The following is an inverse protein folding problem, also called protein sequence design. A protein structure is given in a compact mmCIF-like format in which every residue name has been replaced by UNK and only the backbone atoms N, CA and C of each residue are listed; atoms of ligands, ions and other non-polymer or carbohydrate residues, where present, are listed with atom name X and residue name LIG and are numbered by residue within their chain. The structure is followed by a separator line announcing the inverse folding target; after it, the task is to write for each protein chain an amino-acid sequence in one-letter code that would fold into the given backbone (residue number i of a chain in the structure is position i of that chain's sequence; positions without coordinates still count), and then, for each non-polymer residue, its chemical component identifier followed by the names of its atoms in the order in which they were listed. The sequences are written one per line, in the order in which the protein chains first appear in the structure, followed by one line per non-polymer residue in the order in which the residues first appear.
data_IF_601788137783
#
_entry.id   IF_601788137783
#
_cell.length_a   1.000
_cell.length_b   1.000
_cell.length_c   1.000
_cell.angle_alpha   90.00
_cell.angle_beta   90.00
_cell.angle_gamma   90.00
#
_symmetry.space_group_name_H-M   'P 1'
#
loop_
_entity.id
_entity.type
_entity.pdbx_description
1 polymer ?
#
# COMPACT_ATOMS: atom_id res chain seq x y z
N UNK A 1 -41.25 -0.92 -3.90
CA UNK A 1 -39.83 -0.73 -2.71
C UNK A 1 -39.03 -2.00 -2.84
N UNK A 2 -37.81 -2.07 -3.31
CA UNK A 2 -36.87 -2.98 -3.45
C UNK A 2 -36.96 -4.30 -4.36
N UNK A 3 -36.05 -3.68 -5.65
CA UNK A 3 -36.14 -4.68 -6.52
C UNK A 3 -34.73 -5.49 -5.92
N UNK A 4 -34.53 -6.44 -5.42
CA UNK A 4 -33.30 -7.79 -5.24
C UNK A 4 -33.26 -8.61 -6.74
N UNK A 5 -32.18 -8.10 -7.44
CA UNK A 5 -32.14 -8.80 -8.76
C UNK A 5 -30.80 -9.35 -8.67
N UNK A 6 -30.81 -10.93 -8.10
CA UNK A 6 -29.67 -11.59 -8.12
C UNK A 6 -29.55 -11.89 -9.76
N UNK A 7 -28.45 -12.40 -10.39
CA UNK A 7 -28.25 -13.00 -12.13
C UNK A 7 -27.51 -14.44 -11.49
N UNK A 8 -28.61 -15.48 -11.92
CA UNK A 8 -28.17 -16.24 -11.95
C UNK A 8 -27.59 -17.17 -13.45
N UNK A 9 -26.53 -17.48 -13.72
CA UNK A 9 -25.47 -17.63 -14.60
C UNK A 9 -26.27 -19.10 -15.02
N UNK A 10 -26.54 -19.04 -16.05
CA UNK A 10 -26.81 -20.40 -16.95
C UNK A 10 -26.35 -20.17 -18.42
N UNK A 11 -25.44 -21.23 -18.61
CA UNK A 11 -24.46 -21.90 -20.36
C UNK A 11 -25.52 -22.76 -20.92
N UNK A 12 -25.89 -22.33 -21.66
CA UNK A 12 -26.25 -22.88 -22.95
C UNK A 12 -26.06 -23.64 -23.85
N UNK A 13 -25.57 -24.77 -24.35
CA UNK A 13 -24.59 -25.43 -24.98
C UNK A 13 -25.33 -25.46 -26.81
N UNK A 14 -24.31 -25.46 -27.39
CA UNK A 14 -24.40 -25.38 -28.94
C UNK A 14 -25.43 -26.17 -29.55
N UNK A 15 -26.28 -25.20 -30.12
CA UNK A 15 -27.16 -25.73 -30.78
C UNK A 15 -26.46 -26.26 -32.74
N UNK A 16 -26.27 -27.63 -32.83
CA UNK A 16 -25.87 -28.30 -34.75
C UNK A 16 -27.08 -28.17 -34.89
N UNK A 17 -27.32 -27.87 -36.30
CA UNK A 17 -28.24 -27.75 -37.24
C UNK A 17 -27.12 -28.13 -38.43
N UNK A 18 -27.92 -29.23 -39.20
CA UNK A 18 -27.51 -29.71 -40.48
C UNK A 18 -28.45 -29.24 -41.59
N UNK A 19 -26.96 -28.85 -42.64
CA UNK A 19 -28.08 -28.64 -43.94
C UNK A 19 -28.81 -29.39 -44.52
N UNK A 20 -29.92 -28.79 -45.17
CA UNK A 20 -31.02 -28.95 -46.33
C UNK A 20 -32.03 -27.56 -46.21
N UNK A 21 -32.58 -27.49 -47.53
CA UNK A 21 -32.50 -27.89 -48.79
C UNK A 21 -33.53 -26.41 -49.54
N UNK A 22 -32.69 -25.69 -50.41
CA UNK A 22 -33.61 -24.98 -51.38
C UNK A 22 -33.00 -24.09 -52.69
N UNK A 23 -31.92 -25.37 -53.12
CA UNK A 23 -31.83 -24.27 -54.02
C UNK A 23 -31.07 -25.56 -55.15
N UNK A 24 -32.07 -26.94 -55.44
CA UNK A 24 -32.09 -27.50 -56.56
C UNK A 24 -33.35 -26.75 -57.80
N UNK A 25 -33.39 -25.62 -57.73
CA UNK A 25 -34.36 -24.89 -58.62
C UNK A 25 -33.85 -24.34 -60.09
N UNK A 26 -32.62 -24.04 -60.13
CA UNK A 26 -31.40 -24.04 -61.27
C UNK A 26 -30.93 -24.57 -61.78
N UNK A 27 -31.28 -25.67 -62.69
CA UNK A 27 -30.45 -27.44 -62.91
C UNK A 27 -28.93 -26.56 -63.57
N UNK A 28 -27.94 -26.51 -62.70
CA UNK A 28 -26.86 -26.45 -63.28
C UNK A 28 -26.19 -27.68 -62.52
N UNK A 29 -25.43 -28.68 -63.44
CA UNK A 29 -24.41 -29.63 -63.03
C UNK A 29 -23.31 -29.28 -63.00
N UNK A 30 -22.28 -29.70 -62.26
CA UNK A 30 -21.04 -29.54 -61.43
C UNK A 30 -19.78 -28.80 -62.14
N UNK A 31 -19.58 -28.02 -62.52
CA UNK A 31 -18.44 -26.54 -63.03
C UNK A 31 -17.67 -26.63 -61.90
N UNK A 32 -16.59 -27.02 -62.13
CA UNK A 32 -15.38 -26.81 -60.80
C UNK A 32 -15.04 -25.07 -60.95
N UNK A 33 -16.23 -24.91 -59.69
CA UNK A 33 -15.82 -23.31 -59.54
C UNK A 33 -14.81 -23.23 -58.21
N UNK A 34 -13.48 -22.98 -58.83
CA UNK A 34 -12.18 -22.21 -58.09
C UNK A 34 -12.79 -21.38 -57.10
N UNK A 35 -12.41 -22.01 -55.85
CA UNK A 35 -12.90 -20.66 -54.83
C UNK A 35 -12.86 -19.72 -55.26
N UNK A 36 -13.52 -18.46 -54.96
CA UNK A 36 -13.25 -17.16 -55.06
C UNK A 36 -11.85 -16.77 -54.10
N UNK A 37 -11.08 -16.47 -54.81
CA UNK A 37 -10.15 -15.17 -53.85
C UNK A 37 -10.64 -14.52 -53.01
N UNK A 38 -10.85 -15.49 -51.79
CA UNK A 38 -11.48 -13.94 -50.88
C UNK A 38 -10.31 -13.36 -50.53
N UNK A 39 -10.45 -12.43 -50.90
CA UNK A 39 -9.35 -10.91 -50.22
C UNK A 39 -10.51 -10.59 -48.90
N UNK A 40 -9.45 -11.02 -48.13
CA UNK A 40 -9.44 -10.97 -46.78
C UNK A 40 -8.69 -9.94 -46.89
N UNK A 41 -10.10 -8.70 -46.30
CA UNK A 41 -8.88 -7.75 -46.01
C UNK A 41 -9.06 -7.82 -44.37
N UNK A 42 -8.11 -8.55 -43.91
CA UNK A 42 -7.02 -8.57 -42.64
C UNK A 42 -7.09 -6.44 -42.46
N UNK A 43 -7.54 -6.59 -41.90
CA UNK A 43 -7.43 -5.18 -41.10
C UNK A 43 -7.12 -5.24 -39.91
N UNK A 44 -5.90 -5.70 -40.04
CA UNK A 44 -4.83 -5.78 -39.35
C UNK A 44 -4.54 -4.19 -38.53
N UNK A 45 -5.37 -4.70 -37.32
CA UNK A 45 -5.69 -3.57 -36.02
C UNK A 45 -3.89 -3.00 -36.02
N UNK A 46 -3.60 -1.77 -36.38
CA UNK A 46 -2.03 -1.33 -36.72
C UNK A 46 -1.82 -1.27 -35.23
N UNK A 47 -1.24 -1.92 -34.77
CA UNK A 47 -1.06 -1.97 -33.26
C UNK A 47 0.22 -0.74 -32.92
N UNK A 48 -0.88 0.48 -32.01
CA UNK A 48 -0.68 1.55 -31.60
C UNK A 48 0.69 1.41 -30.42
N UNK A 49 2.15 2.21 -30.89
CA UNK A 49 2.28 1.92 -29.63
C UNK A 49 2.68 2.99 -28.90
N UNK A 50 2.91 2.87 -27.70
CA UNK A 50 3.86 4.38 -26.67
C UNK A 50 4.55 3.54 -25.74
N UNK A 51 5.68 4.53 -25.59
CA UNK A 51 6.90 4.61 -25.08
C UNK A 51 6.50 5.20 -23.87
N UNK A 52 7.31 4.57 -22.70
CA UNK A 52 7.22 4.01 -21.30
C UNK A 52 8.46 4.65 -20.78
N UNK A 53 8.77 5.44 -20.10
CA UNK A 53 10.46 6.10 -19.52
C UNK A 53 10.27 5.04 -18.14
N UNK A 54 11.47 4.63 -17.55
CA UNK A 54 11.71 4.78 -16.25
C UNK A 54 13.07 5.60 -16.10
N UNK A 55 12.94 6.11 -14.96
CA UNK A 55 14.02 7.02 -14.05
C UNK A 55 13.73 6.51 -12.47
N UNK A 56 15.19 6.22 -11.89
CA UNK A 56 15.30 6.06 -10.82
C UNK A 56 16.59 6.70 -9.92
N UNK A 57 16.30 7.50 -9.46
CA UNK A 57 17.06 8.55 -8.23
C UNK A 57 17.24 7.94 -6.92
N UNK A 58 18.25 8.71 -6.18
CA UNK A 58 18.96 7.99 -4.90
C UNK A 58 18.95 9.73 -4.36
N UNK A 59 18.19 10.75 -3.03
CA UNK A 59 18.57 11.73 -2.96
C UNK A 59 18.31 12.89 -3.97
N UNK A 60 17.78 12.39 -4.96
CA UNK A 60 17.11 13.04 -6.10
C UNK A 60 17.95 13.03 -7.03
N UNK A 61 19.80 12.32 -6.62
CA UNK A 61 20.53 12.10 -7.52
C UNK A 61 20.97 11.25 -8.33
N UNK A 62 21.19 11.07 -9.66
CA UNK A 62 21.27 9.85 -10.59
C UNK A 62 22.27 8.38 -10.19
N UNK A 63 22.34 8.13 -10.08
CA UNK A 63 23.76 7.15 -9.33
C UNK A 63 23.89 5.93 -10.16
N UNK A 64 24.93 5.77 -10.85
CA UNK A 64 26.03 4.85 -11.75
C UNK A 64 25.65 3.22 -10.79
N UNK A 65 25.29 2.72 -9.96
CA UNK A 65 24.77 1.76 -9.46
C UNK A 65 23.40 1.16 -10.25
N UNK A 66 23.43 0.02 -10.82
CA UNK A 66 22.62 -0.70 -11.12
C UNK A 66 21.05 -0.84 -10.34
N UNK A 67 19.81 -0.44 -11.19
CA UNK A 67 18.63 -0.63 -10.69
C UNK A 67 17.66 -1.08 -11.50
N UNK A 68 16.73 -2.18 -10.80
CA UNK A 68 15.86 -2.90 -10.77
C UNK A 68 14.87 -2.19 -11.19
N UNK A 69 13.81 -1.88 -12.06
CA UNK A 69 12.13 -1.77 -12.08
C UNK A 69 11.71 -2.75 -12.91
N UNK A 70 10.73 -3.67 -12.14
CA UNK A 70 9.87 -4.81 -12.75
C UNK A 70 8.57 -3.66 -12.57
N UNK A 71 7.81 -3.72 -13.72
CA UNK A 71 6.28 -3.42 -13.90
C UNK A 71 5.37 -4.71 -13.79
N UNK A 72 4.04 -4.63 -13.22
CA UNK A 72 2.99 -6.05 -12.86
C UNK A 72 1.88 -5.05 -13.33
N UNK A 73 1.10 -6.03 -14.08
CA UNK A 73 -0.72 -5.24 -14.55
C UNK A 73 -1.38 -6.01 -13.12
N UNK A 74 -2.24 -4.82 -12.27
CA UNK A 74 -2.97 -5.08 -11.73
C UNK A 74 -2.43 -4.67 -10.16
N UNK A 75 -2.97 -5.35 -9.26
CA UNK A 75 -2.87 -4.92 -7.85
C UNK A 75 -1.80 -5.41 -7.24
N UNK A 76 -1.17 -6.99 -7.36
CA UNK A 76 -0.64 -7.80 -6.62
C UNK A 76 1.05 -8.12 -7.43
N UNK A 77 2.06 -8.38 -6.75
CA UNK A 77 3.27 -8.73 -7.52
C UNK A 77 2.61 -10.57 -7.42
N UNK A 78 2.91 -10.84 -8.79
CA UNK A 78 3.00 -12.24 -9.15
C UNK A 78 3.95 -12.47 -10.40
N UNK A 79 4.29 -13.51 -10.38
CA UNK A 79 5.33 -14.17 -11.79
C UNK A 79 4.10 -13.69 -13.11
N UNK A 80 2.76 -14.23 -13.06
CA UNK A 80 2.22 -14.12 -14.10
C UNK A 80 1.78 -12.66 -14.65
N UNK A 81 1.61 -12.02 -13.79
CA UNK A 81 1.10 -10.05 -13.80
C UNK A 81 2.53 -9.21 -14.14
N UNK A 82 3.85 -10.06 -14.26
CA UNK A 82 5.22 -9.52 -14.85
C UNK A 82 5.16 -9.06 -16.32
N UNK A 83 4.67 -7.45 -16.40
CA UNK A 83 4.56 -7.11 -17.57
C UNK A 83 5.90 -6.26 -18.48
N UNK A 84 6.97 -6.42 -17.60
CA UNK A 84 7.92 -5.53 -18.07
C UNK A 84 8.96 -5.54 -16.91
N UNK A 85 10.44 -5.61 -17.41
CA UNK A 85 11.86 -5.39 -16.66
C UNK A 85 12.34 -4.39 -16.79
N UNK A 86 13.32 -3.07 -16.73
CA UNK A 86 13.86 -2.44 -16.41
C UNK A 86 15.50 -2.43 -15.85
N UNK A 87 16.29 -2.39 -16.87
CA UNK A 87 17.53 -2.12 -16.21
C UNK A 87 18.06 -0.36 -16.21
N UNK A 88 17.89 0.21 -15.45
CA UNK A 88 18.17 1.45 -14.61
C UNK A 88 19.62 1.92 -13.96
N UNK A 89 20.12 2.59 -14.60
CA UNK A 89 21.20 3.29 -14.82
C UNK A 89 21.05 4.88 -14.37
N UNK A 90 22.15 5.68 -15.51
CA UNK A 90 21.89 6.87 -15.10
C UNK A 90 20.84 7.69 -16.03
N UNK A 91 20.09 8.57 -15.87
CA UNK A 91 19.16 8.52 -17.03
C UNK A 91 17.68 7.95 -16.76
N UNK A 92 16.99 7.81 -17.91
CA UNK A 92 15.81 7.32 -18.16
C UNK A 92 16.01 6.08 -19.38
N UNK A 93 15.43 5.14 -18.67
CA UNK A 93 15.41 3.65 -19.54
C UNK A 93 14.21 3.92 -20.80
N UNK A 94 14.05 3.46 -21.88
CA UNK A 94 12.39 3.35 -22.53
C UNK A 94 12.60 2.38 -23.40
N UNK A 95 11.29 1.70 -22.92
CA UNK A 95 10.97 0.70 -23.67
C UNK A 95 9.58 0.98 -24.23
N UNK A 96 9.45 0.14 -25.55
CA UNK A 96 7.90 0.49 -26.46
C UNK A 96 6.60 -0.45 -26.02
N UNK A 97 5.60 -0.26 -25.95
CA UNK A 97 4.52 -1.34 -26.07
C UNK A 97 3.27 -0.99 -26.37
N UNK A 98 2.94 -2.22 -26.55
CA UNK A 98 0.92 -1.85 -27.01
C UNK A 98 0.36 -0.73 -26.51
N UNK A 99 -0.34 -0.13 -27.15
CA UNK A 99 -0.88 1.48 -26.04
C UNK A 99 -1.96 0.55 -24.91
N UNK A 100 -2.44 0.08 -25.72
CA UNK A 100 -3.47 -0.72 -25.18
C UNK A 100 -3.49 -1.60 -23.63
N UNK A 101 -2.16 -2.17 -23.78
CA UNK A 101 -1.39 -2.85 -22.71
C UNK A 101 -1.05 -1.77 -21.82
N UNK A 102 -0.40 -0.65 -21.62
CA UNK A 102 -0.41 0.25 -20.76
C UNK A 102 -1.10 1.05 -20.46
N UNK A 103 -2.43 0.45 -19.93
CA UNK A 103 -4.04 1.03 -19.10
C UNK A 103 -4.24 0.33 -18.21
N UNK A 104 -4.76 1.42 -17.14
CA UNK A 104 -5.15 0.94 -15.68
C UNK A 104 -4.22 0.70 -14.67
N UNK A 105 -4.49 -0.16 -13.96
CA UNK A 105 -3.61 -0.73 -12.48
C UNK A 105 -2.14 -1.44 -12.77
N UNK A 106 -1.24 -0.59 -12.17
CA UNK A 106 0.01 -1.14 -12.14
C UNK A 106 0.27 -1.30 -10.41
N UNK A 107 1.49 -2.44 -10.64
CA UNK A 107 2.71 -2.47 -9.45
C UNK A 107 3.52 -2.23 -10.32
N UNK A 108 4.39 -1.40 -9.39
CA UNK A 108 6.13 -1.36 -9.96
C UNK A 108 6.54 -1.66 -8.67
N UNK A 109 8.23 -2.46 -9.04
CA UNK A 109 8.72 -2.92 -7.87
C UNK A 109 10.33 -2.41 -8.31
N UNK A 110 10.85 -1.70 -7.33
CA UNK A 110 12.02 -0.46 -7.75
C UNK A 110 13.20 -1.38 -6.73
N UNK A 111 14.67 -1.88 -7.40
CA UNK A 111 15.49 -2.71 -6.33
C UNK A 111 16.89 -1.56 -6.68
N UNK A 112 17.68 -1.43 -5.83
CA UNK A 112 18.78 -0.70 -6.14
C UNK A 112 20.02 -1.79 -5.95
N UNK A 113 20.96 -2.04 -6.34
CA UNK A 113 22.03 -2.72 -6.16
C UNK A 113 23.61 -2.21 -5.60
N UNK A 114 23.18 -0.76 -5.68
CA UNK A 114 24.45 0.04 -4.64
C UNK A 114 24.21 -0.24 -3.00
N UNK A 115 25.17 -0.16 -2.47
CA UNK A 115 25.29 -0.13 -1.14
C UNK A 115 24.94 1.13 -0.27
N UNK A 116 24.22 1.17 1.29
CA UNK A 116 22.72 0.03 0.58
C UNK A 116 22.17 -0.26 0.15
N UNK A 117 21.30 -1.60 0.05
CA UNK A 117 20.87 -1.78 -1.16
C UNK A 117 19.33 -1.16 -0.50
N UNK A 118 18.58 -0.43 -1.52
CA UNK A 118 17.42 0.18 -1.59
C UNK A 118 16.36 -0.55 -2.12
N UNK A 119 14.86 -0.33 -1.86
CA UNK A 119 13.84 -0.48 -3.19
C UNK A 119 12.72 -0.21 -2.39
N UNK A 120 11.51 -0.08 -3.08
CA UNK A 120 10.28 0.91 -3.28
C UNK A 120 9.29 -0.19 -3.87
N UNK A 121 7.91 0.07 -3.57
CA UNK A 121 6.81 -0.55 -4.60
C UNK A 121 5.74 0.18 -4.79
N UNK A 122 5.32 0.62 -5.58
CA UNK A 122 4.56 1.47 -5.80
C UNK A 122 3.00 1.54 -6.88
N UNK A 123 1.91 1.78 -6.85
CA UNK A 123 0.77 1.24 -7.47
C UNK A 123 0.10 2.50 -8.53
N UNK A 124 1.25 2.69 -9.54
CA UNK A 124 0.65 3.42 -10.56
C UNK A 124 -0.46 3.19 -11.40
N UNK A 125 -1.46 4.53 -12.17
CA UNK A 125 -1.95 3.50 -13.18
C UNK A 125 -1.26 4.53 -13.96
N UNK A 126 -1.98 3.98 -15.30
CA UNK A 126 -1.28 4.28 -16.32
C UNK A 126 -1.83 4.96 -17.29
N UNK A 127 -2.42 5.92 -18.39
CA UNK A 127 -3.15 5.86 -19.34
C UNK A 127 -2.34 6.43 -20.47
N UNK A 128 -3.51 7.28 -21.67
CA UNK A 128 -2.54 7.37 -22.95
C UNK A 128 -1.76 8.33 -22.80
N UNK A 129 -1.55 9.47 -21.44
CA UNK A 129 -0.60 10.41 -21.89
C UNK A 129 0.83 9.77 -20.82
N UNK A 130 0.42 8.61 -19.82
CA UNK A 130 1.76 8.34 -19.19
C UNK A 130 3.11 8.23 -20.38
N UNK A 131 4.04 8.61 -20.21
CA UNK A 131 5.31 8.89 -20.64
C UNK A 131 6.54 7.91 -19.91
N UNK A 132 6.61 8.61 -18.62
CA UNK A 132 7.46 8.83 -17.91
C UNK A 132 7.02 7.98 -16.58
N UNK A 133 7.85 7.35 -15.86
CA UNK A 133 7.54 6.77 -14.16
C UNK A 133 8.49 7.54 -13.96
N UNK A 134 9.15 8.13 -12.71
CA UNK A 134 9.73 8.62 -12.20
C UNK A 134 9.99 8.18 -10.17
N UNK A 135 11.21 7.24 -9.96
CA UNK A 135 11.18 7.36 -8.34
C UNK A 135 12.36 7.95 -8.07
N UNK A 136 12.38 8.31 -6.58
CA UNK A 136 13.26 8.18 -6.26
C UNK A 136 13.24 6.99 -4.86
N UNK A 137 14.49 6.40 -4.51
CA UNK A 137 14.62 5.40 -3.72
C UNK A 137 14.75 5.57 -2.66
N UNK A 138 15.21 7.11 -2.12
CA UNK A 138 15.12 7.54 -0.93
C UNK A 138 13.92 8.69 -0.85
N UNK A 139 13.28 9.38 0.25
CA UNK A 139 12.63 10.47 0.35
C UNK A 139 13.10 11.59 1.04
N UNK A 140 14.28 12.14 0.58
CA UNK A 140 15.01 12.95 0.78
C UNK A 140 14.90 14.05 -0.42
N UNK A 141 15.54 15.86 -0.09
CA UNK A 141 15.20 17.04 -0.78
C UNK A 141 15.12 17.03 -2.51
N UNK A 142 15.83 15.63 -2.78
CA UNK A 142 15.89 15.43 -4.45
C UNK A 142 14.83 14.71 -5.56
N UNK A 143 13.79 14.21 -4.44
CA UNK A 143 12.68 13.04 -4.91
C UNK A 143 11.77 14.41 -5.98
N UNK A 144 11.10 13.66 -6.88
CA UNK A 144 10.19 13.90 -8.03
C UNK A 144 9.09 15.09 -7.54
N UNK A 145 8.74 15.03 -5.87
CA UNK A 145 8.18 16.04 -5.14
C UNK A 145 8.87 16.54 -4.21
N UNK A 146 9.75 17.53 -4.42
CA UNK A 146 10.90 17.88 -3.42
C UNK A 146 9.60 18.54 -2.06
N UNK A 147 10.22 17.90 -1.01
CA UNK A 147 9.98 18.24 0.59
C UNK A 147 10.63 19.87 0.75
N UNK A 148 9.46 20.28 1.55
CA UNK A 148 10.34 21.36 2.50
C UNK A 148 10.34 21.15 3.94
N UNK A 149 11.13 21.26 4.73
CA UNK A 149 10.90 20.94 6.00
C UNK A 149 10.12 22.35 6.88
N UNK A 150 9.22 21.64 7.74
CA UNK A 150 8.35 22.06 7.99
C UNK A 150 8.06 21.85 9.47
N UNK A 151 7.49 22.04 10.57
CA UNK A 151 7.28 22.06 12.30
C UNK A 151 5.64 21.84 12.27
N UNK A 152 5.81 21.09 13.24
CA UNK A 152 3.97 21.06 13.69
C UNK A 152 4.23 20.86 15.22
N UNK A 153 3.61 21.44 15.88
CA UNK A 153 3.39 21.62 17.63
C UNK A 153 1.95 20.71 18.07
N UNK A 154 2.50 19.21 17.99
CA UNK A 154 1.69 18.12 18.46
C UNK A 154 1.27 18.57 20.19
N UNK A 155 0.13 18.41 20.67
CA UNK A 155 -0.07 18.26 21.95
C UNK A 155 -1.36 17.02 21.91
N UNK A 156 -0.99 16.05 22.91
CA UNK A 156 -1.51 14.95 22.63
C UNK A 156 -2.06 14.75 24.67
N UNK A 157 -3.55 14.27 24.91
CA UNK A 157 -3.81 14.12 25.61
C UNK A 157 -4.63 12.98 26.29
N UNK A 158 -4.95 11.93 27.18
CA UNK A 158 -5.65 10.96 27.73
C UNK A 158 -6.46 11.08 28.84
N UNK A 159 -7.69 10.94 29.08
CA UNK A 159 -8.33 11.33 29.69
C UNK A 159 -8.28 12.98 30.63
N UNK A 160 -8.17 13.57 29.48
CA UNK A 160 -8.07 15.48 29.68
C UNK A 160 -6.85 15.51 30.08
N UNK A 161 -5.96 14.56 31.03
CA UNK A 161 -4.17 14.54 31.20
C UNK A 161 -3.53 14.76 30.09
N UNK A 162 -2.43 15.23 30.31
CA UNK A 162 -1.11 15.21 29.46
C UNK A 162 -0.67 13.65 29.02
N UNK A 163 -0.32 13.34 27.48
CA UNK A 163 0.36 12.07 27.64
C UNK A 163 1.24 11.89 26.67
N UNK A 164 2.77 11.61 26.81
CA UNK A 164 3.57 11.15 26.52
C UNK A 164 3.26 10.10 25.19
N UNK A 165 3.06 10.20 23.96
CA UNK A 165 2.64 9.20 23.06
C UNK A 165 3.65 9.35 21.62
N UNK A 166 3.70 8.56 20.69
CA UNK A 166 4.19 8.61 19.66
C UNK A 166 3.22 9.65 18.70
N UNK A 167 3.40 9.97 17.95
CA UNK A 167 2.66 10.74 17.06
C UNK A 167 3.29 10.95 15.42
N UNK A 168 2.29 9.82 14.38
CA UNK A 168 2.46 10.16 13.29
C UNK A 168 1.90 11.64 12.34
N UNK A 169 2.67 12.14 11.69
CA UNK A 169 1.99 12.65 10.52
C UNK A 169 2.17 12.21 9.41
N UNK A 170 0.93 11.72 8.73
CA UNK A 170 0.98 11.52 7.19
C UNK A 170 0.72 12.86 6.50
N UNK A 171 0.94 12.72 5.23
CA UNK A 171 0.74 13.63 4.22
C UNK A 171 -0.50 12.63 3.14
N UNK A 172 -1.14 13.64 2.54
CA UNK A 172 -2.02 13.76 1.47
C UNK A 172 -1.44 14.04 -0.05
N UNK A 173 -0.59 13.96 -0.57
CA UNK A 173 0.09 14.45 -1.81
C UNK A 173 -1.01 15.48 -2.59
N UNK A 174 -0.79 16.48 -3.74
CA UNK A 174 -1.66 16.87 -4.22
C UNK A 174 -2.46 15.22 -5.64
N UNK A 175 -1.73 14.66 -6.13
CA UNK A 175 -1.46 13.67 -6.48
C UNK A 175 -2.49 12.43 -6.40
N UNK A 176 -2.63 12.90 -4.57
CA UNK A 176 -3.54 11.52 -3.97
C UNK A 176 -2.65 10.72 -3.40
N UNK A 177 -1.86 10.38 -3.72
CA UNK A 177 -0.55 9.17 -2.76
C UNK A 177 -0.57 10.05 -1.29
N UNK A 178 -0.43 9.20 -0.50
CA UNK A 178 -0.01 9.08 1.34
C UNK A 178 1.40 8.79 1.45
N UNK A 179 1.98 9.53 2.20
CA UNK A 179 3.13 9.52 2.92
C UNK A 179 2.95 9.36 4.19
N UNK A 180 4.26 9.34 5.14
CA UNK A 180 4.60 9.83 6.12
C UNK A 180 5.41 10.85 6.46
N UNK A 181 4.56 12.13 6.77
CA UNK A 181 5.67 13.40 6.08
C UNK A 181 6.57 13.24 7.72
N UNK A 182 6.13 12.93 8.52
CA UNK A 182 7.21 12.74 9.59
C UNK A 182 6.44 11.87 11.35
N UNK A 183 7.41 11.89 12.01
CA UNK A 183 7.30 11.14 13.28
C UNK A 183 7.88 11.54 14.41
N UNK A 184 7.52 11.92 15.40
CA UNK A 184 7.80 12.35 16.82
C UNK A 184 7.25 11.56 18.36
N UNK A 185 7.70 11.61 18.86
CA UNK A 185 7.45 11.32 20.45
C UNK A 185 7.15 12.75 21.55
N UNK A 186 5.48 12.84 22.00
CA UNK A 186 5.24 13.91 22.99
C UNK A 186 6.25 13.30 24.65
N UNK A 187 6.30 13.80 24.72
CA UNK A 187 6.99 14.27 26.38
C UNK A 187 6.26 14.25 27.14
N UNK A 188 6.12 13.71 28.62
CA UNK A 188 5.13 13.89 29.79
C UNK A 188 4.46 15.24 29.83
N UNK A 189 4.71 16.17 29.39
CA UNK A 189 3.64 16.98 29.25
C UNK A 189 3.00 17.25 28.39
N UNK A 190 2.78 16.01 27.33
CA UNK A 190 1.75 16.09 26.28
C UNK A 190 2.22 16.40 24.80
N UNK A 191 3.27 17.30 24.69
CA UNK A 191 3.86 18.51 24.31
C UNK A 191 5.02 18.09 23.52
N UNK A 192 5.23 18.52 22.04
CA UNK A 192 6.22 17.78 20.85
C UNK A 192 6.71 18.88 19.79
N UNK A 193 6.97 19.68 19.61
CA UNK A 193 7.56 19.83 18.20
C UNK A 193 8.41 19.07 17.39
N UNK A 194 7.16 18.40 16.34
CA UNK A 194 7.80 17.72 15.59
C UNK A 194 8.18 17.95 13.98
N UNK A 195 9.60 17.76 13.76
CA UNK A 195 10.14 18.09 12.54
C UNK A 195 9.46 17.24 11.11
N UNK A 196 8.97 17.83 10.19
CA UNK A 196 8.74 17.21 8.91
C UNK A 196 8.74 17.45 7.64
N UNK A 197 8.62 16.59 6.92
CA UNK A 197 8.78 17.27 5.55
C UNK A 197 7.88 17.03 4.85
N UNK A 198 7.27 17.73 4.18
CA UNK A 198 5.68 18.26 3.28
C UNK A 198 6.29 18.63 2.04
N UNK A 199 5.26 18.20 0.97
CA UNK A 199 4.93 18.82 -0.59
C UNK A 199 4.39 19.75 -0.34
N UNK A 200 4.76 20.63 -1.66
CA UNK A 200 3.92 21.65 -1.93
C UNK A 200 2.75 21.45 -2.11
N UNK A 201 1.11 21.77 -1.21
CA UNK A 201 -0.37 22.25 -1.37
C UNK A 201 -0.88 20.11 -1.09
N UNK A 202 0.03 19.72 -0.67
CA UNK A 202 -0.34 18.66 0.25
C UNK A 202 -0.99 18.68 1.46
N UNK A 203 -1.87 17.86 1.89
CA UNK A 203 -2.92 18.10 3.07
C UNK A 203 -2.01 17.11 4.29
N UNK A 204 -1.86 17.59 5.17
CA UNK A 204 -1.79 16.99 6.53
C UNK A 204 -2.42 16.42 7.56
N UNK A 205 -2.46 15.17 8.54
CA UNK A 205 -3.21 14.28 9.57
C UNK A 205 -2.10 14.04 10.22
N UNK A 206 -2.85 14.24 11.57
CA UNK A 206 -1.82 13.50 12.52
C UNK A 206 -2.22 12.50 13.29
N UNK A 207 -2.09 11.34 13.82
CA UNK A 207 -2.46 10.64 14.64
C UNK A 207 -1.62 10.14 16.08
N UNK A 208 -1.97 10.60 17.25
CA UNK A 208 -1.41 9.96 18.55
C UNK A 208 -1.95 8.57 18.74
N UNK A 209 -0.63 7.74 18.80
CA UNK A 209 -0.47 5.92 19.18
C UNK A 209 -0.37 5.81 20.55
N UNK A 210 -0.98 4.96 21.38
CA UNK A 210 -1.09 4.57 22.69
C UNK A 210 -0.06 3.23 22.09
N UNK A 211 0.59 2.53 23.08
CA UNK A 211 1.79 1.58 23.13
C UNK A 211 0.90 0.38 22.69
N UNK A 212 0.49 -0.44 21.93
CA UNK A 212 -0.39 -1.92 21.59
C UNK A 212 0.25 -3.18 22.23
N UNK A 213 1.29 -2.91 23.02
CA UNK A 213 2.16 -4.26 23.72
C UNK A 213 2.30 -4.81 22.72
N UNK A 214 3.03 -6.19 23.17
CA UNK A 214 3.49 -7.48 22.96
C UNK A 214 2.14 -8.46 22.97
N UNK A 215 2.43 -9.06 22.14
CA UNK A 215 1.20 -10.16 22.28
C UNK A 215 1.15 -11.25 23.45
N UNK A 216 0.52 -11.85 24.16
CA UNK A 216 1.07 -12.68 25.05
C UNK A 216 1.43 -13.75 24.41
N UNK A 217 2.73 -14.34 25.22
CA UNK A 217 3.48 -15.78 24.53
C UNK A 217 3.37 -16.24 25.53
N UNK A 218 3.56 -17.45 25.39
CA UNK A 218 3.77 -18.62 26.75
C UNK A 218 5.28 -18.53 27.08
N UNK A 219 5.61 -18.35 28.41
CA UNK A 219 7.23 -17.99 29.11
C UNK A 219 7.91 -17.11 28.43
N UNK A 220 7.20 -15.97 28.04
CA UNK A 220 7.75 -14.61 27.59
C UNK A 220 8.27 -13.83 28.85
N UNK A 221 9.44 -13.87 28.89
CA UNK A 221 10.67 -13.00 29.87
C UNK A 221 9.95 -11.15 29.50
N UNK A 222 9.42 -10.72 30.66
CA UNK A 222 8.77 -9.52 30.28
C UNK A 222 9.54 -8.33 31.16
N UNK A 223 9.85 -7.23 30.78
CA UNK A 223 10.46 -5.62 31.94
C UNK A 223 9.65 -5.26 32.30
N UNK A 224 9.72 -4.21 33.51
CA UNK A 224 8.96 -3.41 34.04
C UNK A 224 8.99 -2.13 32.98
N UNK A 225 7.75 -1.60 32.90
CA UNK A 225 6.87 -0.45 32.08
C UNK A 225 6.28 -1.42 30.76
N UNK A 226 6.97 -2.68 30.08
CA UNK A 226 6.29 -3.65 29.25
C UNK A 226 5.43 -3.38 29.24
N UNK A 227 4.57 -3.18 28.07
CA UNK A 227 2.79 -3.73 28.18
C UNK A 227 2.86 -4.73 27.27
N UNK A 228 1.87 -5.95 27.70
CA UNK A 228 1.23 -7.27 27.18
C UNK A 228 -0.36 -7.06 26.88
N UNK A 229 -0.56 -7.74 25.78
CA UNK A 229 -1.99 -7.45 25.49
C UNK A 229 -2.17 -9.38 25.20
N UNK A 230 -3.60 -9.04 25.83
CA UNK A 230 -4.19 -10.50 25.83
C UNK A 230 -4.03 -11.12 24.23
N UNK A 231 -4.62 -12.61 23.82
CA UNK A 231 -4.65 -13.21 22.59
C UNK A 231 -5.97 -13.07 22.23
N UNK A 232 -6.98 -12.61 23.13
CA UNK A 232 -8.43 -12.17 22.57
C UNK A 232 -8.37 -10.61 23.66
N UNK A 233 -8.51 -9.74 22.81
CA UNK A 233 -8.25 -8.40 22.87
C UNK A 233 -9.64 -7.57 23.33
N UNK A 234 -10.51 -7.41 24.36
CA UNK A 234 -11.64 -6.50 25.13
C UNK A 234 -11.23 -5.01 25.77
N UNK A 235 -10.11 -4.37 25.55
CA UNK A 235 -9.98 -3.05 25.80
C UNK A 235 -8.56 -2.54 26.62
N UNK A 236 -8.37 -3.89 27.30
CA UNK A 236 -7.52 -3.83 28.22
C UNK A 236 -6.03 -4.47 27.63
N UNK A 237 -5.12 -3.65 28.64
CA UNK A 237 -3.70 -4.46 28.43
C UNK A 237 -3.18 -4.27 29.42
N UNK A 238 -2.19 -5.07 29.74
CA UNK A 238 -1.43 -4.71 31.03
C UNK A 238 -0.33 -4.53 31.13
N UNK A 239 -0.12 -3.79 32.13
CA UNK A 239 1.21 -2.91 32.28
C UNK A 239 2.37 -3.89 33.23
N UNK A 240 3.57 -4.16 32.82
CA UNK A 240 4.20 -4.82 33.73
C UNK A 240 4.62 -3.89 34.72
N UNK A 241 4.11 -4.47 36.25
CA UNK A 241 4.73 -3.46 37.41
C UNK A 241 5.80 -4.07 38.07
N UNK A 242 6.41 -5.35 37.66
CA UNK A 242 7.36 -6.15 38.18
C UNK A 242 7.52 -7.17 37.33
N UNK A 243 9.10 -7.06 36.83
CA UNK A 243 9.52 -7.82 35.78
C UNK A 243 9.44 -9.70 36.29
N UNK A 244 9.59 -10.60 34.95
CA UNK A 244 9.71 -11.81 35.12
C UNK A 244 9.30 -12.42 34.39
N UNK A 245 8.52 -13.72 34.29
CA UNK A 245 8.45 -14.38 33.20
C UNK A 245 6.98 -15.08 33.32
N UNK A 246 6.07 -14.34 32.12
CA UNK A 246 4.87 -15.00 32.13
C UNK A 246 4.25 -16.68 32.22
N UNK A 247 3.23 -16.92 32.26
CA UNK A 247 2.96 -18.29 32.92
C UNK A 247 3.42 -19.10 31.13
N UNK A 248 3.27 -20.40 31.55
CA UNK A 248 2.99 -21.21 30.12
C UNK A 248 1.57 -21.43 29.33
N UNK A 249 0.56 -20.91 30.33
CA UNK A 249 -1.03 -20.69 29.38
C UNK A 249 -1.69 -19.17 30.13
N UNK A 250 -1.90 -18.39 29.16
CA UNK A 250 -2.93 -17.25 28.69
C UNK A 250 -3.26 -17.60 30.17
N UNK A 251 -3.29 -16.30 31.21
CA UNK A 251 -4.90 -16.67 32.58
C UNK A 251 -6.11 -15.76 31.92
N UNK A 252 -6.67 -16.20 32.83
CA UNK A 252 -7.92 -15.13 32.62
C UNK A 252 -7.92 -13.77 32.96
N UNK A 253 -7.61 -13.03 31.92
CA UNK A 253 -7.45 -11.63 32.29
C UNK A 253 -8.71 -10.91 32.86
N UNK A 254 -8.57 -10.24 33.57
CA UNK A 254 -9.31 -8.99 34.48
C UNK A 254 -9.42 -7.62 34.12
N UNK A 255 -10.47 -6.91 33.98
CA UNK A 255 -10.67 -5.55 33.63
C UNK A 255 -9.63 -4.91 34.66
N UNK A 256 -9.80 -3.33 34.78
CA UNK A 256 -9.37 -2.41 35.75
C UNK A 256 -10.95 -2.67 36.78
N UNK A 257 -10.92 -2.78 37.70
CA UNK A 257 -11.83 -3.31 38.87
C UNK A 257 -11.43 -2.14 40.21
N UNK A 258 -12.32 -1.47 40.83
CA UNK A 258 -11.99 -0.74 42.12
C UNK A 258 -10.44 -0.13 42.12
N UNK A 259 -9.69 -0.36 43.21
CA UNK A 259 -8.19 -0.01 42.71
C UNK A 259 -7.28 -0.43 42.03
N UNK A 260 -7.46 -1.70 41.49
CA UNK A 260 -7.20 -2.16 40.31
C UNK A 260 -5.39 -2.70 40.73
N UNK A 261 -5.19 -3.45 41.58
CA UNK A 261 -3.71 -3.69 42.48
C UNK A 261 -3.39 -4.75 41.32
N UNK A 262 -1.67 -4.52 40.97
CA UNK A 262 -0.84 -5.19 40.39
C UNK A 262 -1.02 -6.81 40.99
N UNK A 263 -1.36 -7.47 40.25
CA UNK A 263 -1.26 -9.18 40.55
C UNK A 263 -0.08 -10.30 39.53
N UNK A 264 0.09 -11.07 40.31
CA UNK A 264 1.24 -11.90 39.97
C UNK A 264 0.85 -12.88 38.73
N UNK A 265 1.45 -12.95 37.78
CA UNK A 265 0.86 -13.74 36.98
C UNK A 265 2.59 -14.34 36.07
N UNK A 266 2.65 -15.56 36.61
CA UNK A 266 3.63 -16.45 36.16
C UNK A 266 4.70 -15.92 37.70
N UNK A 267 6.03 -15.75 36.81
CA UNK A 267 6.98 -14.83 38.26
C UNK A 267 6.83 -13.45 37.93
N UNK A 268 6.20 -12.83 37.09
CA UNK A 268 6.09 -11.47 37.08
C UNK A 268 4.70 -10.93 37.77
N UNK A 269 4.45 -9.43 37.84
CA UNK A 269 3.36 -9.00 38.19
C UNK A 269 2.52 -7.96 37.30
N UNK A 270 1.83 -8.07 37.30
CA UNK A 270 1.04 -7.01 36.23
C UNK A 270 -0.23 -6.13 36.21
N UNK A 271 -0.45 -5.10 36.03
CA UNK A 271 -1.79 -4.19 35.95
C UNK A 271 -2.32 -3.91 35.00
N UNK A 272 -3.62 -3.88 35.28
CA UNK A 272 -4.77 -3.79 34.34
C UNK A 272 -4.78 -2.35 33.41
N UNK A 273 -4.24 -2.44 32.47
CA UNK A 273 -4.41 -0.77 31.87
C UNK A 273 -4.97 -0.42 30.49
N UNK A 274 -6.03 0.49 30.33
CA UNK A 274 -6.90 0.91 29.23
C UNK A 274 -5.86 1.29 28.10
N UNK A 275 -6.28 0.53 27.14
CA UNK A 275 -6.27 0.45 25.87
C UNK A 275 -6.84 1.98 25.00
N UNK A 276 -6.32 3.10 24.97
CA UNK A 276 -6.57 4.17 23.90
C UNK A 276 -6.29 4.09 22.10
N UNK A 277 -7.43 3.64 22.02
CA UNK A 277 -7.81 3.77 20.00
C UNK A 277 -6.69 4.80 19.63
N UNK A 278 -5.59 5.18 18.75
CA UNK A 278 -5.31 6.04 18.35
C UNK A 278 -6.39 7.41 17.54
N UNK A 279 -6.61 8.53 17.66
CA UNK A 279 -7.17 9.26 17.40
C UNK A 279 -6.31 10.25 16.82
N UNK A 280 -7.14 10.75 15.34
CA UNK A 280 -6.43 11.05 14.09
C UNK A 280 -7.38 12.52 13.96
N UNK A 281 -6.12 13.67 13.79
CA UNK A 281 -6.52 15.42 13.75
C UNK A 281 -5.83 15.21 12.11
N UNK A 282 -7.44 16.42 11.37
CA UNK A 282 -6.67 16.78 10.39
C UNK A 282 -8.05 16.88 9.61
N UNK A 283 -8.01 17.51 8.50
CA UNK A 283 -6.63 18.63 7.78
C UNK A 283 -6.33 19.60 8.47
N UNK A 284 -5.05 19.64 8.57
CA UNK A 284 -4.65 21.12 9.45
C UNK A 284 -3.63 21.94 8.36
N UNK A 285 -3.07 22.94 8.25
CA UNK A 285 -2.00 23.56 7.70
C UNK A 285 -0.62 23.15 8.24
N UNK A 286 0.28 23.42 7.53
CA UNK A 286 1.44 23.43 7.99
C UNK A 286 2.23 24.48 7.23
N UNK A 287 3.04 25.18 8.23
CA UNK A 287 4.06 26.39 6.94
C UNK A 287 5.39 25.75 7.07
N UNK A 288 5.99 25.39 5.92
CA UNK A 288 7.51 25.37 5.46
C UNK A 288 8.34 26.16 6.06
N UNK A 289 9.63 25.78 6.68
CA UNK A 289 10.59 26.44 7.02
C UNK A 289 11.10 27.37 6.64
#
# INVERSE_FOLDING_TARGET
MASMSGLILQVVPPVQVRPDTWLQRFGIGPKTLRPPVEVAWSGARQAIYQTLAVKVTREGEETPARKIATLYRGAVVTATAMTASFQVYEGETVQRFEASGLRGQFVIQVTDEGDPRLGIIRWPVLDADTRLLSYDLTEGSGGRDPTDPAKVRAVVTVDGGAASRQVVVIERKLDGEWRVAGVGQTAESGRAEIALEVTAGGTTYAMGLDDWGAVFEPRLAVSLGQRVRPTIFSGWLYEVTEAGVLPVAEPEWWPIEGDNPSRQVGTARLQATRYYRPLSHGPFPVEAL
#
